data_IF_173308246007
#
_entry.id   IF_173308246007
#
_cell.length_a   1.000
_cell.length_b   1.000
_cell.length_c   1.000
_cell.angle_alpha   90.00
_cell.angle_beta   90.00
_cell.angle_gamma   90.00
#
_symmetry.space_group_name_H-M   'P 1'
#
loop_
_entity.id
_entity.type
_entity.pdbx_description
1 polymer ?
#
# COMPACT_ATOMS: atom_id res chain seq x y z
N UNK A 1 14.60 18.97 10.45
CA UNK A 1 13.31 18.32 11.10
C UNK A 1 12.89 17.12 9.95
N UNK A 2 13.01 15.55 9.99
CA UNK A 2 12.12 14.75 9.39
C UNK A 2 10.78 15.01 9.99
N UNK A 3 10.03 15.73 9.12
CA UNK A 3 8.69 15.26 9.13
C UNK A 3 8.25 14.37 9.08
N UNK A 4 8.17 13.41 10.10
CA UNK A 4 7.50 11.72 10.20
C UNK A 4 5.86 12.10 9.33
N UNK A 5 6.16 11.04 8.27
CA UNK A 5 5.45 11.47 7.29
C UNK A 5 3.73 10.20 7.55
N UNK A 6 3.22 11.07 7.70
CA UNK A 6 2.11 10.40 8.59
C UNK A 6 0.97 9.75 6.80
N UNK A 7 1.14 8.64 7.27
CA UNK A 7 0.39 7.72 6.12
C UNK A 7 -1.15 7.76 7.03
N UNK A 8 -1.79 8.34 5.65
CA UNK A 8 -3.38 8.91 5.85
C UNK A 8 -4.28 7.46 5.64
N UNK A 9 -5.43 7.77 6.33
CA UNK A 9 -6.19 6.28 6.78
C UNK A 9 -6.70 5.56 5.12
N UNK A 10 -6.81 6.15 4.44
CA UNK A 10 -6.73 6.00 3.10
C UNK A 10 -5.79 5.09 2.29
N UNK A 11 -4.49 5.25 2.57
CA UNK A 11 -3.89 4.51 1.82
C UNK A 11 -4.01 2.95 2.48
N UNK A 12 -4.16 2.72 3.97
CA UNK A 12 -4.10 1.68 4.44
C UNK A 12 -5.88 1.17 3.82
N UNK A 13 -7.08 1.68 3.92
CA UNK A 13 -8.47 1.29 3.24
C UNK A 13 -7.65 0.39 1.90
N UNK A 14 -6.67 1.84 1.04
CA UNK A 14 -6.41 0.69 -0.23
C UNK A 14 -6.03 -0.63 0.00
N UNK A 15 -4.88 -0.68 1.02
CA UNK A 15 -4.55 -1.97 1.30
C UNK A 15 -5.49 -3.45 1.70
N UNK A 16 -6.27 -2.81 2.11
CA UNK A 16 -7.47 -3.49 2.93
C UNK A 16 -8.29 -3.91 1.40
N UNK A 17 -8.68 -3.40 0.42
CA UNK A 17 -9.23 -3.43 -0.74
C UNK A 17 -8.50 -4.38 -1.72
N UNK A 18 -7.35 -3.87 -1.64
CA UNK A 18 -6.37 -5.12 -2.30
C UNK A 18 -5.97 -6.86 -1.85
N UNK A 19 -6.46 -6.55 -0.27
CA UNK A 19 -6.04 -8.01 -0.12
C UNK A 19 -7.86 -8.82 -0.12
N UNK A 20 -8.49 -7.79 -0.49
CA UNK A 20 -10.09 -8.35 -0.50
C UNK A 20 -10.25 -9.02 -1.87
N UNK A 21 -9.38 -8.67 -2.56
CA UNK A 21 -9.55 -8.77 -4.25
C UNK A 21 -9.83 -10.06 -4.95
N UNK A 22 -9.70 -10.97 -4.26
CA UNK A 22 -9.61 -11.86 -4.54
C UNK A 22 -11.16 -12.83 -3.41
N UNK A 23 -11.25 -12.40 -2.71
CA UNK A 23 -12.44 -12.45 -2.21
C UNK A 23 -11.94 -12.81 -0.40
N UNK A 24 -10.38 -13.12 -0.64
CA UNK A 24 -10.21 -13.21 1.24
C UNK A 24 -8.81 -12.53 1.54
N UNK A 25 -8.98 -11.78 2.33
CA UNK A 25 -7.80 -11.20 3.34
C UNK A 25 -7.85 -12.41 4.35
N UNK A 26 -6.47 -12.56 4.36
CA UNK A 26 -6.10 -13.89 5.80
C UNK A 26 -5.47 -13.04 6.81
N UNK A 27 -5.44 -13.69 8.12
CA UNK A 27 -4.89 -12.95 9.41
C UNK A 27 -3.72 -12.61 9.29
N UNK A 28 -3.05 -12.61 8.70
CA UNK A 28 -1.59 -12.13 8.96
C UNK A 28 -0.97 -11.01 8.20
N UNK A 29 -1.95 -10.76 7.02
CA UNK A 29 -2.04 -9.63 5.80
C UNK A 29 -2.94 -8.57 6.63
N UNK A 30 -4.29 -8.85 7.46
CA UNK A 30 -5.19 -8.36 7.98
C UNK A 30 -3.93 -7.44 9.21
N UNK A 31 -3.43 -8.12 10.22
CA UNK A 31 -2.50 -7.97 11.25
C UNK A 31 -1.31 -7.19 10.47
N UNK A 32 -1.29 -7.51 9.77
CA UNK A 32 0.34 -6.53 9.32
C UNK A 32 -0.61 -4.93 8.84
N UNK A 33 -1.55 -5.30 8.43
CA UNK A 33 -2.52 -3.65 7.83
C UNK A 33 -2.64 -2.89 9.08
N UNK A 34 -3.58 -3.56 9.80
CA UNK A 34 -3.86 -2.92 11.28
C UNK A 34 -2.08 -2.34 11.85
N UNK A 35 -1.12 -3.10 12.25
CA UNK A 35 0.25 -2.52 13.18
C UNK A 35 0.58 -1.56 12.07
N UNK A 36 0.64 -1.66 11.12
CA UNK A 36 1.31 -0.52 10.16
C UNK A 36 0.51 0.64 10.07
N UNK A 37 -0.85 0.98 10.20
CA UNK A 37 -1.51 1.46 10.89
C UNK A 37 -1.24 2.69 11.55
N UNK A 38 -1.47 1.61 13.14
CA UNK A 38 -1.16 2.15 14.38
C UNK A 38 0.39 2.36 14.38
N UNK A 39 1.78 2.08 13.75
CA UNK A 39 2.53 2.83 13.46
C UNK A 39 2.99 4.15 12.90
N UNK A 40 1.74 4.15 12.11
CA UNK A 40 1.53 5.38 10.99
C UNK A 40 1.13 7.14 12.18
N UNK A 41 0.56 6.58 13.09
CA UNK A 41 0.30 7.73 14.29
C UNK A 41 -0.99 8.26 13.69
N UNK A 42 -1.67 7.31 13.68
CA UNK A 42 -3.47 7.45 13.07
C UNK A 42 -4.06 7.85 14.23
N UNK A 43 -5.17 8.12 14.39
CA UNK A 43 -6.37 8.31 15.40
C UNK A 43 -6.72 7.33 15.60
N UNK A 44 -7.51 6.32 16.74
CA UNK A 44 -7.90 5.28 17.40
C UNK A 44 -9.51 5.24 16.52
N UNK A 45 -9.86 6.51 15.77
CA UNK A 45 -11.15 6.04 15.39
C UNK A 45 -10.61 6.10 13.58
N UNK A 46 -9.56 6.49 13.15
CA UNK A 46 -9.11 6.05 11.53
C UNK A 46 -8.38 4.57 12.08
N UNK A 47 -7.59 4.13 12.82
CA UNK A 47 -7.61 2.72 12.79
C UNK A 47 -8.49 1.59 13.09
N UNK A 48 -9.70 2.20 13.94
CA UNK A 48 -11.01 1.34 13.96
C UNK A 48 -11.28 1.22 12.83
N UNK A 49 -11.48 2.21 11.97
CA UNK A 49 -12.55 2.13 10.77
C UNK A 49 -11.30 0.79 9.56
N UNK A 50 -9.75 0.81 9.46
CA UNK A 50 -8.86 0.26 8.80
C UNK A 50 -8.99 -1.25 9.23
N UNK A 51 -8.91 -1.52 10.34
CA UNK A 51 -9.45 -2.66 11.13
C UNK A 51 -10.53 -3.42 11.07
N UNK A 52 -11.99 -2.69 10.48
CA UNK A 52 -13.45 -2.92 10.23
C UNK A 52 -13.18 -3.38 8.65
N UNK A 53 -12.59 -2.52 7.80
CA UNK A 53 -12.42 -2.73 6.69
C UNK A 53 -11.51 -4.45 6.43
N UNK A 54 -10.45 -5.01 7.35
CA UNK A 54 -9.96 -5.50 7.19
C UNK A 54 -9.89 -6.80 7.48
N UNK A 55 -11.65 -6.79 8.72
CA UNK A 55 -12.75 -7.91 9.19
C UNK A 55 -13.60 -8.30 8.38
N UNK A 56 -14.00 -6.86 7.03
CA UNK A 56 -14.98 -7.21 6.02
C UNK A 56 -14.63 -6.89 4.20
N UNK A 57 -15.31 -7.57 3.37
CA UNK A 57 -15.11 -7.23 2.55
C UNK A 57 -15.01 -5.96 1.64
N UNK A 58 -13.92 -5.15 1.32
CA UNK A 58 -13.84 -3.73 0.79
C UNK A 58 -13.51 -3.68 -0.75
N UNK A 59 -14.48 -3.10 -1.50
CA UNK A 59 -14.51 -3.19 -2.75
C UNK A 59 -13.31 -2.07 -3.22
N UNK A 60 -12.46 -2.27 -4.29
CA UNK A 60 -11.70 -1.21 -4.49
C UNK A 60 -12.35 -0.13 -5.38
N UNK A 61 -13.43 -0.05 -5.81
CA UNK A 61 -14.54 0.83 -6.51
C UNK A 61 -14.44 1.48 -5.11
N UNK A 62 -14.93 1.22 -3.86
CA UNK A 62 -15.57 2.23 -2.83
C UNK A 62 -13.94 2.81 -1.88
N UNK A 63 -12.89 2.62 -2.84
CA UNK A 63 -12.07 3.49 -2.13
C UNK A 63 -11.70 5.15 -2.74
N UNK A 64 -12.36 5.83 -1.97
CA UNK A 64 -11.56 7.47 -2.25
C UNK A 64 -10.88 7.66 -2.74
N UNK A 65 -10.55 8.24 -3.84
CA UNK A 65 -9.25 8.80 -4.43
C UNK A 65 -9.08 10.08 -4.56
N UNK A 66 -10.28 11.36 -3.95
CA UNK A 66 -10.70 12.39 -4.49
C UNK A 66 -9.77 13.36 -4.04
N UNK A 67 -9.15 12.95 -2.43
CA UNK A 67 -8.47 13.90 -1.67
C UNK A 67 -6.97 13.08 -1.64
N UNK A 68 -6.75 12.03 -2.80
CA UNK A 68 -5.39 11.88 -2.59
C UNK A 68 -4.42 12.78 -3.59
N UNK A 69 -2.86 13.31 -3.09
CA UNK A 69 -2.04 13.72 -3.59
C UNK A 69 -1.09 12.61 -4.56
N UNK A 70 -0.34 13.34 -5.68
CA UNK A 70 0.14 12.65 -6.93
C UNK A 70 0.57 11.14 -6.15
N UNK A 71 1.81 12.02 -5.07
CA UNK A 71 3.08 11.02 -3.77
C UNK A 71 2.05 9.90 -2.94
N UNK A 72 0.30 10.55 -2.73
CA UNK A 72 -0.46 9.30 -2.07
C UNK A 72 -0.85 8.56 -2.73
N UNK A 73 -1.25 8.17 -4.43
CA UNK A 73 -1.52 7.49 -4.94
C UNK A 73 -0.73 6.69 -5.74
N UNK A 74 0.62 7.14 -6.03
CA UNK A 74 1.83 6.10 -6.37
C UNK A 74 2.47 5.34 -5.05
N UNK A 75 2.42 6.26 -4.02
CA UNK A 75 3.06 5.08 -3.03
C UNK A 75 1.77 4.03 -2.60
N UNK A 76 0.63 4.25 -2.63
CA UNK A 76 -0.33 3.33 -2.37
C UNK A 76 -0.49 2.05 -3.61
N UNK A 77 -0.08 2.74 -4.85
CA UNK A 77 0.26 1.17 -5.67
C UNK A 77 1.47 1.04 -5.37
N UNK A 78 2.42 1.40 -4.70
CA UNK A 78 3.52 0.91 -4.51
C UNK A 78 3.63 0.22 -3.31
N UNK A 79 3.25 0.05 -1.92
CA UNK A 79 3.07 -0.52 -0.85
C UNK A 79 1.90 -2.02 -1.57
N UNK A 80 1.03 -1.47 -2.30
CA UNK A 80 0.42 -2.93 -2.76
C UNK A 80 0.91 -3.79 -3.55
N UNK A 81 1.71 -2.93 -4.67
CA UNK A 81 2.48 -4.29 -5.03
C UNK A 81 3.75 -5.29 -4.27
N UNK A 82 4.33 -4.46 -3.01
CA UNK A 82 4.84 -4.74 -2.05
C UNK A 82 3.77 -6.11 -1.71
N UNK A 83 3.12 -5.78 -1.19
CA UNK A 83 2.36 -6.40 -0.45
C UNK A 83 1.71 -7.78 -1.31
N UNK A 84 1.44 -7.88 -2.38
CA UNK A 84 1.41 -8.56 -3.21
C UNK A 84 2.43 -9.38 -3.99
N UNK A 85 3.68 -9.25 -3.46
CA UNK A 85 5.00 -9.97 -3.90
C UNK A 85 5.54 -10.71 -2.81
N UNK A 86 4.94 -10.48 -1.04
CA UNK A 86 5.64 -10.90 0.14
C UNK A 86 4.89 -12.39 0.03
N UNK A 87 4.64 -13.15 -0.72
CA UNK A 87 4.75 -14.60 -0.54
C UNK A 87 5.76 -14.59 -1.90
N UNK A 88 6.64 -14.01 -2.45
CA UNK A 88 7.31 -14.76 -3.59
C UNK A 88 6.93 -14.65 -4.86
N UNK A 89 5.81 -14.80 -4.86
CA UNK A 89 4.51 -15.07 -6.34
C UNK A 89 3.55 -14.23 -6.15
N UNK A 90 3.46 -13.03 -7.29
CA UNK A 90 2.49 -12.74 -8.02
C UNK A 90 1.40 -13.12 -8.56
N UNK A 91 0.13 -13.76 -8.28
CA UNK A 91 -1.22 -14.60 -8.60
C UNK A 91 -1.44 -13.70 -9.91
N UNK A 92 -2.09 -14.02 -11.00
CA UNK A 92 -2.68 -13.94 -11.84
C UNK A 92 -3.88 -13.16 -11.29
N UNK A 93 -4.48 -13.03 -10.19
CA UNK A 93 -5.36 -12.41 -9.41
C UNK A 93 -5.29 -10.80 -8.98
N UNK A 94 -3.78 -11.07 -8.53
CA UNK A 94 -3.53 -10.21 -7.49
C UNK A 94 -2.68 -9.15 -8.97
N UNK A 95 -2.20 -9.60 -9.83
CA UNK A 95 -1.94 -8.58 -11.16
C UNK A 95 -3.11 -8.18 -11.43
N UNK A 96 -4.66 -8.48 -11.82
CA UNK A 96 -5.42 -7.82 -12.57
C UNK A 96 -5.95 -7.05 -11.04
N UNK A 97 -5.95 -7.18 -10.17
CA UNK A 97 -6.19 -6.62 -8.81
C UNK A 97 -5.41 -4.98 -9.21
N UNK A 98 -3.86 -5.22 -9.22
CA UNK A 98 -2.67 -4.04 -9.14
C UNK A 98 -3.59 -3.44 -10.30
N UNK A 99 -3.60 -4.40 -11.28
CA UNK A 99 -4.19 -3.11 -12.53
C UNK A 99 -4.62 -2.18 -12.58
N UNK A 100 -6.15 -3.31 -12.21
CA UNK A 100 -7.67 -1.56 -11.56
C UNK A 100 -7.26 -0.49 -10.48
N UNK A 101 -6.28 -1.12 -9.55
CA UNK A 101 -5.84 -0.43 -8.43
C UNK A 101 -5.41 1.03 -9.58
N UNK A 102 -4.45 0.75 -10.10
CA UNK A 102 -3.64 2.00 -11.16
C UNK A 102 -4.00 2.77 -11.88
N UNK A 103 -5.44 1.96 -12.75
CA UNK A 103 -6.14 2.63 -13.09
C UNK A 103 -7.38 3.29 -12.42
N UNK A 104 -7.77 2.98 -11.31
CA UNK A 104 -8.49 3.80 -10.34
C UNK A 104 -7.69 5.12 -9.86
N UNK A 105 -6.47 4.89 -9.59
CA UNK A 105 -5.20 5.79 -9.33
C UNK A 105 -4.97 6.82 -10.21
N UNK A 106 -5.20 6.41 -11.46
CA UNK A 106 -4.84 7.33 -13.03
C UNK A 106 -3.34 6.87 -13.13
N UNK A 107 -2.92 5.86 -12.88
CA UNK A 107 -1.12 5.74 -12.97
C UNK A 107 -0.92 5.39 -14.49
N UNK A 108 0.52 5.97 -15.01
CA UNK A 108 0.93 5.50 -16.47
C UNK A 108 1.66 4.18 -16.30
N UNK A 109 1.75 3.83 -17.20
CA UNK A 109 2.85 2.63 -17.39
C UNK A 109 4.55 2.45 -16.66
N UNK A 110 4.98 4.14 -16.89
CA UNK A 110 6.38 4.44 -16.69
C UNK A 110 6.21 4.68 -14.84
N UNK A 111 5.00 5.35 -14.57
CA UNK A 111 4.79 5.40 -13.16
C UNK A 111 5.05 3.95 -12.42
N UNK A 112 3.93 3.07 -12.92
CA UNK A 112 4.47 1.14 -12.16
C UNK A 112 5.85 0.82 -12.06
N UNK A 113 5.97 1.11 -13.35
CA UNK A 113 7.51 0.68 -13.52
C UNK A 113 8.61 1.29 -12.19
N UNK A 114 8.32 2.64 -12.19
CA UNK A 114 9.60 2.87 -11.55
C UNK A 114 8.74 2.63 -9.92
N UNK A 115 7.59 2.71 -9.72
CA UNK A 115 6.92 2.54 -8.07
C UNK A 115 7.65 0.79 -8.08
N UNK A 116 7.62 -0.40 -9.15
CA UNK A 116 7.76 -1.69 -8.93
C UNK A 116 9.63 -1.57 -8.54
N UNK A 117 10.28 -0.81 -9.14
CA UNK A 117 11.56 -0.65 -8.97
C UNK A 117 11.84 -0.31 -7.77
N UNK A 118 11.46 1.00 -6.89
CA UNK A 118 11.26 1.34 -5.70
C UNK A 118 10.68 0.23 -4.69
N UNK A 119 9.82 -0.40 -4.81
CA UNK A 119 9.72 -1.53 -3.99
C UNK A 119 10.74 -2.46 -3.73
N UNK A 120 11.50 -2.96 -5.07
CA UNK A 120 12.60 -3.74 -4.62
C UNK A 120 13.85 -2.98 -4.30
N UNK A 121 14.21 -2.35 -4.58
CA UNK A 121 15.27 -0.86 -3.47
C UNK A 121 15.50 -0.93 -2.36
N UNK A 122 13.91 -1.18 -1.64
CA UNK A 122 13.99 -0.89 -0.22
C UNK A 122 13.79 -2.00 0.32
N UNK A 123 12.80 -3.08 -0.54
CA UNK A 123 13.08 -4.34 0.09
C UNK A 123 14.70 -5.04 0.47
N UNK A 124 15.14 -4.87 -0.90
CA UNK A 124 16.45 -4.76 0.00
C UNK A 124 17.58 -4.24 0.75
N UNK A 125 17.18 -2.96 0.57
CA UNK A 125 18.04 -2.05 1.38
C UNK A 125 17.33 -2.67 3.29
N UNK A 126 16.23 -3.08 3.48
CA UNK A 126 16.10 -3.46 4.88
C UNK A 126 16.26 -4.86 5.26
N UNK A 127 17.33 -5.66 4.41
CA UNK A 127 18.13 -6.88 4.88
C UNK A 127 18.12 -8.14 4.79
N UNK A 128 16.94 -8.55 4.30
CA UNK A 128 16.68 -9.85 3.55
C UNK A 128 15.15 -10.14 3.82
N UNK A 129 14.40 -11.36 3.18
CA UNK A 129 13.61 -11.73 3.03
C UNK A 129 12.07 -12.07 4.11
N UNK A 130 12.46 -11.39 4.75
CA UNK A 130 11.16 -11.24 5.87
C UNK A 130 10.49 -10.16 5.36
N UNK A 131 8.97 -10.44 5.38
CA UNK A 131 7.51 -9.32 5.04
C UNK A 131 7.98 -8.18 5.95
N UNK A 132 8.05 -8.92 7.38
CA UNK A 132 7.83 -7.26 8.42
C UNK A 132 9.26 -6.20 8.86
N UNK A 133 9.78 -6.54 8.05
CA UNK A 133 11.05 -5.33 8.33
C UNK A 133 10.42 -4.21 7.06
N UNK A 134 9.91 -4.39 6.34
CA UNK A 134 9.74 -3.28 5.19
C UNK A 134 9.69 -2.03 5.46
N UNK A 135 10.63 -1.27 5.26
CA UNK A 135 10.62 0.40 5.24
C UNK A 135 9.55 1.40 4.82
N UNK A 136 8.30 1.24 4.76
CA UNK A 136 7.20 2.19 4.39
C UNK A 136 7.46 3.98 4.13
N UNK A 137 8.47 4.41 5.45
CA UNK A 137 8.51 5.30 5.46
C UNK A 137 9.93 5.86 3.85
N UNK A 138 10.99 4.75 4.60
CA UNK A 138 11.61 5.38 2.78
C UNK A 138 10.76 5.06 2.02
N UNK A 139 10.12 4.16 1.30
CA UNK A 139 9.42 3.71 0.45
C UNK A 139 8.79 5.04 0.36
N UNK A 140 8.11 6.06 0.83
CA UNK A 140 7.18 6.87 0.94
C UNK A 140 8.04 7.97 0.80
N UNK A 141 9.37 8.44 1.10
CA UNK A 141 10.45 9.37 1.12
C UNK A 141 10.93 9.15 -0.57
N UNK A 142 11.19 8.30 -0.76
CA UNK A 142 11.20 7.73 -2.44
C UNK A 142 10.63 8.22 -3.66
N UNK A 143 9.54 7.78 -2.80
CA UNK A 143 8.01 7.65 -4.51
C UNK A 143 7.76 9.51 -3.89
N UNK A 144 7.67 10.13 -2.88
CA UNK A 144 7.86 11.80 -3.21
C UNK A 144 8.89 12.24 -3.91
N UNK A 145 10.31 11.62 -3.59
CA UNK A 145 11.37 12.69 -4.33
C UNK A 145 10.95 12.05 -6.23
N UNK A 146 10.17 10.94 -6.05
CA UNK A 146 10.16 10.83 -7.93
C UNK A 146 9.62 11.55 -8.45
N UNK A 147 8.08 12.13 -7.83
CA UNK A 147 6.41 12.64 -7.95
C UNK A 147 7.49 14.15 -8.69
N UNK A 148 8.17 15.15 -7.77
CA UNK A 148 8.73 16.34 -7.34
C UNK A 148 10.29 16.18 -8.82
N UNK A 149 10.53 15.33 -9.52
CA UNK A 149 11.67 15.77 -10.26
C UNK A 149 10.69 15.49 -11.72
#
# INVERSE_FOLDING_TARGET
MSKDVTLGKDVFMGLAALGWADGNLDADEADAIAKLALDSGLTVEEVAAIEEATKNPFDLADLDTEGMSDVDKLFVYAVGEWMATLDGELAKGEKETLQKLADLLGLDEAQRADAGILVREVAYASGGDRPFDYDLTQLRDRVAAMVDA
#
